data_IF_657143556236
#
_entry.id   IF_657143556236
#
_cell.length_a   1.000
_cell.length_b   1.000
_cell.length_c   1.000
_cell.angle_alpha   90.00
_cell.angle_beta   90.00
_cell.angle_gamma   90.00
#
_symmetry.space_group_name_H-M   'P 1'
#
loop_
_entity.id
_entity.type
_entity.pdbx_description
1 polymer ?
#
# COMPACT_ATOMS: atom_id res chain seq x y z
N UNK A 1 -18.82 7.12 -10.08
CA UNK A 1 -18.16 8.25 -11.19
C UNK A 1 -16.47 8.12 -10.56
N UNK A 2 -15.72 7.30 -12.10
CA UNK A 2 -14.33 7.44 -12.29
C UNK A 2 -13.98 8.54 -12.75
N UNK A 3 -13.94 9.65 -12.21
CA UNK A 3 -13.73 10.83 -12.63
C UNK A 3 -11.92 10.96 -12.72
N UNK A 4 -11.15 10.06 -12.26
CA UNK A 4 -9.50 9.70 -12.47
C UNK A 4 -8.69 10.93 -11.25
N UNK A 5 -9.61 12.01 -11.11
CA UNK A 5 -8.79 13.31 -9.99
C UNK A 5 -8.29 12.73 -9.16
N UNK A 6 -8.16 11.34 -8.44
CA UNK A 6 -7.40 10.88 -7.64
C UNK A 6 -6.26 10.00 -7.83
N UNK A 7 -6.20 9.90 -9.46
CA UNK A 7 -4.85 9.41 -9.98
C UNK A 7 -4.06 10.86 -10.10
N UNK A 8 -4.92 11.99 -10.41
CA UNK A 8 -3.52 12.64 -10.89
C UNK A 8 -3.25 13.89 -9.66
N UNK A 9 -3.82 13.60 -8.71
CA UNK A 9 -3.39 14.34 -7.24
C UNK A 9 -2.28 13.09 -6.48
N UNK A 10 -2.22 11.76 -6.56
CA UNK A 10 -1.20 11.06 -5.63
C UNK A 10 0.26 11.37 -6.37
N UNK A 11 1.46 11.76 -5.51
CA UNK A 11 2.42 11.90 -6.10
C UNK A 11 2.95 10.68 -6.75
N UNK A 12 2.64 9.65 -6.08
CA UNK A 12 3.39 8.05 -6.77
C UNK A 12 2.59 7.35 -7.37
N UNK A 13 1.66 7.82 -7.94
CA UNK A 13 0.84 7.65 -9.12
C UNK A 13 -0.09 6.15 -8.66
N UNK A 14 -0.49 5.79 -7.14
CA UNK A 14 -0.78 4.61 -7.04
C UNK A 14 -2.10 4.25 -7.44
N UNK A 15 -2.81 4.95 -7.69
CA UNK A 15 -4.35 4.21 -7.78
C UNK A 15 -4.12 4.46 -9.19
N UNK A 16 -5.01 3.08 -9.74
CA UNK A 16 -5.11 2.35 -11.49
C UNK A 16 -6.88 2.59 -11.30
N UNK A 17 -6.93 2.82 -13.00
CA UNK A 17 -8.29 2.92 -13.43
C UNK A 17 -8.90 1.87 -13.91
N UNK A 18 -9.71 1.37 -14.11
CA UNK A 18 -10.29 0.00 -14.64
C UNK A 18 -11.68 0.43 -15.61
N UNK A 19 -11.29 0.33 -16.74
CA UNK A 19 -11.74 1.25 -18.00
C UNK A 19 -13.33 0.94 -17.90
N UNK A 20 -13.52 -1.23 -18.07
CA UNK A 20 -14.68 -2.03 -18.08
C UNK A 20 -15.43 -1.97 -16.94
N UNK A 21 -15.18 -0.80 -15.43
CA UNK A 21 -16.14 -1.10 -14.52
C UNK A 21 -16.24 0.70 -14.18
N UNK A 22 -15.41 1.42 -14.97
CA UNK A 22 -15.52 2.63 -14.72
C UNK A 22 -14.88 2.85 -13.25
N UNK A 23 -14.29 2.21 -12.21
CA UNK A 23 -13.91 3.10 -11.23
C UNK A 23 -12.53 2.31 -10.72
N UNK A 24 -11.70 3.43 -9.48
CA UNK A 24 -10.47 2.94 -9.60
C UNK A 24 -10.09 2.23 -8.20
N UNK A 25 -8.65 1.94 -8.79
CA UNK A 25 -8.65 0.64 -7.93
C UNK A 25 -7.19 0.99 -7.06
N UNK A 26 -6.76 1.00 -5.91
CA UNK A 26 -5.90 0.98 -4.74
C UNK A 26 -5.25 0.16 -4.41
N UNK A 27 -4.07 -0.54 -3.64
CA UNK A 27 -4.08 -1.11 -3.04
C UNK A 27 -4.72 -1.02 -1.45
N UNK A 28 -5.65 -1.93 -0.77
CA UNK A 28 -6.35 -2.16 0.27
C UNK A 28 -5.69 -1.85 1.64
N UNK A 29 -4.48 -2.38 1.45
CA UNK A 29 -3.29 -3.33 2.50
C UNK A 29 -3.71 -4.66 3.17
N UNK A 30 -5.02 -5.65 1.83
CA UNK A 30 -5.80 -6.55 2.49
C UNK A 30 -6.40 -6.63 3.46
N UNK A 31 -7.32 -5.99 3.64
CA UNK A 31 -8.26 -5.33 4.73
C UNK A 31 -9.06 -6.07 5.23
N UNK A 32 -9.52 -7.42 4.03
CA UNK A 32 -10.20 -8.29 4.38
C UNK A 32 -9.42 -9.73 4.98
N UNK A 33 -7.94 -9.44 4.63
CA UNK A 33 -7.31 -10.78 5.32
C UNK A 33 -6.73 -10.42 6.85
N UNK A 34 -6.53 -9.28 7.00
CA UNK A 34 -5.99 -8.29 8.41
C UNK A 34 -7.37 -8.55 8.75
N UNK A 35 -8.82 -8.45 8.50
CA UNK A 35 -9.84 -8.67 9.55
C UNK A 35 -10.08 -10.55 10.06
N UNK A 36 -9.23 -11.17 9.00
CA UNK A 36 -9.27 -13.38 9.39
C UNK A 36 -7.81 -13.09 10.43
N UNK A 37 -7.36 -11.67 11.20
CA UNK A 37 -5.57 -12.41 11.61
C UNK A 37 -4.93 -12.67 10.28
N UNK A 38 -5.02 -12.89 9.16
CA UNK A 38 -4.00 -13.34 8.40
C UNK A 38 -3.13 -12.10 7.78
N UNK A 39 -1.67 -12.45 7.48
CA UNK A 39 -1.16 -11.75 7.16
C UNK A 39 -1.20 -11.09 5.48
N UNK A 40 -0.87 -9.76 5.08
CA UNK A 40 -0.97 -9.62 3.70
C UNK A 40 -0.49 -10.37 2.92
N UNK A 41 -1.27 -10.12 1.56
CA UNK A 41 -1.06 -11.56 0.67
C UNK A 41 0.50 -11.32 0.52
N UNK A 42 1.08 -10.24 -0.12
CA UNK A 42 2.50 -9.57 -0.43
C UNK A 42 3.64 -10.53 0.55
N UNK A 43 3.27 -9.99 1.45
CA UNK A 43 4.22 -10.60 2.50
C UNK A 43 4.16 -12.08 2.49
N UNK A 44 2.87 -12.80 3.08
CA UNK A 44 3.02 -14.06 2.78
C UNK A 44 3.37 -15.00 1.86
N UNK A 45 3.21 -14.21 0.66
CA UNK A 45 4.13 -14.78 -0.80
C UNK A 45 5.36 -14.58 -1.37
N UNK A 46 5.86 -13.43 0.06
CA UNK A 46 7.47 -13.30 -0.11
C UNK A 46 8.63 -14.36 0.64
N UNK A 47 8.62 -15.62 -0.32
CA UNK A 47 10.00 -16.73 0.43
C UNK A 47 10.88 -16.35 0.98
N UNK A 48 11.86 -14.79 0.51
CA UNK A 48 12.93 -14.28 0.77
C UNK A 48 12.83 -13.08 2.25
N UNK A 49 11.48 -13.20 2.59
CA UNK A 49 11.14 -12.18 3.77
C UNK A 49 11.65 -10.56 3.36
N UNK A 50 11.53 -9.80 2.12
CA UNK A 50 11.99 -9.05 1.90
C UNK A 50 11.01 -8.13 2.07
N UNK A 51 9.48 -8.52 2.17
CA UNK A 51 8.59 -7.31 2.83
C UNK A 51 8.38 -7.54 3.86
N UNK A 52 8.25 -6.83 4.87
CA UNK A 52 7.96 -7.15 6.26
C UNK A 52 6.52 -5.93 6.58
N UNK A 53 5.60 -6.35 7.60
CA UNK A 53 4.30 -5.55 7.66
C UNK A 53 4.36 -5.88 9.79
N UNK A 54 3.91 -4.76 9.86
CA UNK A 54 3.76 -3.97 11.48
C UNK A 54 3.52 -3.47 11.79
N UNK A 55 3.11 -2.92 12.94
CA UNK A 55 3.23 -1.40 13.35
C UNK A 55 4.38 -0.25 12.53
N UNK A 56 4.35 0.53 12.73
CA UNK A 56 4.60 1.65 11.83
C UNK A 56 6.01 2.35 13.00
N UNK A 57 5.44 2.03 14.31
CA UNK A 57 6.82 2.24 15.29
C UNK A 57 7.80 1.29 15.44
N UNK A 58 7.47 -0.11 15.50
CA UNK A 58 8.62 -1.00 15.25
C UNK A 58 9.42 -1.39 14.38
N UNK A 59 8.56 -0.45 12.87
CA UNK A 59 9.41 -0.53 11.81
C UNK A 59 10.43 0.55 11.56
N UNK A 60 10.28 1.41 11.92
CA UNK A 60 11.17 2.53 12.21
C UNK A 60 11.93 2.35 13.36
N UNK A 61 12.12 1.78 14.24
CA UNK A 61 12.98 1.28 14.85
C UNK A 61 13.41 0.08 14.45
N UNK A 62 13.15 -0.93 13.83
CA UNK A 62 14.11 -1.40 13.11
C UNK A 62 14.45 -1.08 11.94
N UNK A 63 14.19 -0.38 10.79
CA UNK A 63 14.69 0.28 10.21
C UNK A 63 14.40 1.93 10.39
N UNK A 64 15.81 2.32 10.96
CA UNK A 64 16.37 3.79 10.93
C UNK A 64 16.42 5.06 9.79
N UNK A 65 16.52 4.20 8.63
CA UNK A 65 16.58 4.85 7.54
C UNK A 65 16.03 4.71 6.44
N UNK A 66 14.89 3.77 6.61
CA UNK A 66 14.11 3.68 5.97
C UNK A 66 13.17 5.02 5.04
N UNK A 67 13.22 5.45 3.83
CA UNK A 67 12.70 6.42 3.14
C UNK A 67 11.22 5.81 3.36
N UNK A 68 10.46 6.85 3.72
CA UNK A 68 8.82 7.24 4.50
C UNK A 68 8.29 7.24 2.72
N UNK A 69 7.47 6.23 2.65
CA UNK A 69 5.92 6.63 1.65
C UNK A 69 4.97 7.17 2.11
N UNK A 70 4.81 8.94 1.84
CA UNK A 70 4.03 9.75 2.50
C UNK A 70 4.76 11.13 3.28
N UNK A 71 5.83 11.11 3.27
CA UNK A 71 6.58 12.90 2.69
C UNK A 71 6.36 13.67 2.22
N UNK A 72 5.68 14.29 1.97
CA UNK A 72 5.59 15.72 0.97
C UNK A 72 6.95 16.02 0.59
N UNK A 73 8.03 15.99 1.25
CA UNK A 73 9.29 16.86 1.51
C UNK A 73 10.21 16.00 0.37
N UNK A 74 9.92 15.65 -0.54
CA UNK A 74 10.95 15.39 -1.76
C UNK A 74 9.69 15.70 -3.33
#
# INVERSE_FOLDING_TARGET
MGCKACIAVCPWHKPSFAPKEGKTYKCDFCAGRLAKGLPPACVAACANGAIEYGLIEDLRAKYPNASECGDRSA
#
